data_IF_701733689394
#
_entry.id   IF_701733689394
#
_cell.length_a   1.000
_cell.length_b   1.000
_cell.length_c   1.000
_cell.angle_alpha   90.00
_cell.angle_beta   90.00
_cell.angle_gamma   90.00
#
_symmetry.space_group_name_H-M   'P 1'
#
loop_
_entity.id
_entity.type
_entity.pdbx_description
1 polymer ?
#
# COMPACT_ATOMS: atom_id res chain seq x y z
N UNK A 1 15.50 -4.97 -7.27
CA UNK A 1 14.75 -5.28 -6.16
C UNK A 1 14.06 -3.88 -5.85
N UNK A 2 14.24 -2.81 -5.74
CA UNK A 2 13.75 -1.53 -5.23
C UNK A 2 12.42 -1.69 -6.05
N UNK A 3 12.39 -1.62 -7.50
CA UNK A 3 11.33 -1.08 -8.29
C UNK A 3 10.53 -2.27 -8.20
N UNK A 4 10.98 -3.42 -8.26
CA UNK A 4 9.80 -4.39 -8.67
C UNK A 4 9.02 -4.48 -7.51
N UNK A 5 9.46 -4.43 -6.49
CA UNK A 5 9.07 -4.28 -4.65
C UNK A 5 7.68 -2.96 -4.61
N UNK A 6 8.52 -1.72 -5.29
CA UNK A 6 7.65 -0.69 -5.15
C UNK A 6 6.35 -0.67 -6.29
N UNK A 7 6.46 -1.69 -7.66
CA UNK A 7 5.57 -1.82 -8.28
C UNK A 7 4.89 -2.74 -7.68
N UNK A 8 4.68 -3.60 -7.08
CA UNK A 8 3.87 -4.59 -6.34
C UNK A 8 2.99 -3.89 -5.09
N UNK A 9 3.60 -3.11 -4.52
CA UNK A 9 3.27 -2.41 -3.40
C UNK A 9 2.27 -1.24 -4.23
N UNK A 10 2.40 -1.10 -5.16
CA UNK A 10 1.64 0.38 -5.94
C UNK A 10 0.40 -0.44 -6.37
N UNK A 11 0.92 -1.73 -7.05
CA UNK A 11 -0.32 -2.65 -7.62
C UNK A 11 -1.22 -2.90 -6.70
N UNK A 12 -0.51 -3.15 -5.27
CA UNK A 12 -1.59 -3.88 -4.35
C UNK A 12 -2.32 -2.71 -4.17
N UNK A 13 -1.87 -1.51 -3.76
CA UNK A 13 -2.57 0.21 -3.23
C UNK A 13 -3.95 0.34 -4.55
N UNK A 14 -3.41 -0.26 -5.23
CA UNK A 14 -4.31 0.20 -6.52
C UNK A 14 -5.33 -1.34 -6.66
N UNK A 15 -5.41 -1.46 -6.41
CA UNK A 15 -5.99 -3.34 -6.37
C UNK A 15 -7.24 -2.92 -4.55
N UNK A 16 -6.50 -2.55 -3.56
CA UNK A 16 -7.04 -2.06 -2.69
C UNK A 16 -8.07 -0.67 -2.75
N UNK A 17 -7.84 0.36 -3.10
CA UNK A 17 -8.55 1.16 -3.70
C UNK A 17 -9.53 0.86 -4.65
N UNK A 18 -9.38 -0.40 -5.78
CA UNK A 18 -10.57 -0.27 -6.25
C UNK A 18 -11.54 -1.27 -6.31
N UNK A 19 -10.95 -2.39 -5.26
CA UNK A 19 -12.01 -2.91 -4.13
C UNK A 19 -12.96 -1.83 -3.17
N UNK A 20 -12.17 -1.40 -2.95
CA UNK A 20 -13.12 -0.01 -1.61
C UNK A 20 -14.02 1.24 -2.42
N UNK A 21 -13.23 1.72 -3.79
CA UNK A 21 -14.51 2.50 -4.47
C UNK A 21 -15.79 1.16 -5.26
N UNK A 22 -15.39 -0.23 -5.50
CA UNK A 22 -16.42 -0.79 -6.33
C UNK A 22 -17.50 -0.80 -4.97
N UNK A 23 -16.83 -1.45 -3.48
CA UNK A 23 -17.85 -1.20 -2.20
C UNK A 23 -18.63 -0.07 -2.17
N UNK A 24 -18.13 1.00 -2.87
CA UNK A 24 -19.18 2.45 -2.40
C UNK A 24 -20.33 2.56 -3.72
N UNK A 25 -19.86 1.98 -5.10
CA UNK A 25 -20.80 1.63 -6.11
C UNK A 25 -21.58 0.56 -6.10
N UNK A 26 -20.80 -0.41 -6.04
CA UNK A 26 -21.68 -1.55 -6.02
C UNK A 26 -22.54 -1.80 -4.80
N UNK A 27 -23.98 -1.11 -4.38
CA UNK A 27 -24.79 -1.84 -3.71
C UNK A 27 -24.77 -3.04 -2.89
N UNK A 28 -24.24 -3.91 -1.56
CA UNK A 28 -24.38 -5.27 -1.15
C UNK A 28 -25.94 -5.81 -1.57
N UNK A 29 -26.86 -4.95 -2.34
CA UNK A 29 -28.36 -5.19 -2.08
C UNK A 29 -28.94 -5.49 -3.58
N UNK A 30 -27.26 -5.56 -4.84
CA UNK A 30 -27.88 -6.01 -5.90
C UNK A 30 -27.91 -7.10 -5.94
N UNK A 31 -29.04 -8.38 -5.82
CA UNK A 31 -29.01 -9.66 -5.74
C UNK A 31 -28.41 -10.32 -7.09
N UNK A 32 -27.41 -11.04 -7.07
CA UNK A 32 -27.32 -12.06 -7.79
C UNK A 32 -28.10 -13.42 -7.52
N UNK A 33 -28.67 -13.68 -8.50
CA UNK A 33 -29.76 -14.91 -8.95
C UNK A 33 -28.80 -16.25 -8.64
N UNK A 34 -27.48 -16.12 -9.02
CA UNK A 34 -26.44 -17.40 -9.11
C UNK A 34 -25.74 -17.70 -8.01
N UNK A 35 -26.44 -18.68 -7.01
CA UNK A 35 -26.01 -19.15 -5.86
C UNK A 35 -24.48 -18.87 -5.79
N UNK A 36 -23.29 -19.34 -6.81
CA UNK A 36 -22.38 -19.93 -6.67
C UNK A 36 -21.33 -18.59 -6.24
N UNK A 37 -21.82 -17.26 -7.43
CA UNK A 37 -21.43 -16.24 -7.39
C UNK A 37 -21.59 -15.61 -6.41
N UNK A 38 -22.76 -15.34 -5.92
CA UNK A 38 -23.57 -14.26 -4.31
C UNK A 38 -22.63 -15.54 -3.42
N UNK A 39 -22.05 -16.49 -3.15
CA UNK A 39 -21.65 -16.82 -2.19
C UNK A 39 -20.11 -16.37 -2.00
N UNK A 40 -19.57 -16.85 -3.09
CA UNK A 40 -18.12 -16.56 -3.94
C UNK A 40 -17.89 -14.66 -3.80
N UNK A 41 -18.59 -13.72 -4.04
CA UNK A 41 -19.04 -12.71 -3.38
C UNK A 41 -19.06 -11.96 -1.94
N UNK A 42 -19.96 -12.88 -1.66
CA UNK A 42 -20.20 -12.50 0.14
C UNK A 42 -18.87 -12.76 0.79
N UNK A 43 -18.28 -13.76 0.25
CA UNK A 43 -16.88 -14.34 1.17
C UNK A 43 -15.77 -13.77 0.62
N UNK A 44 -15.39 -13.22 -0.19
CA UNK A 44 -14.37 -12.59 -0.76
C UNK A 44 -14.23 -11.18 -0.63
N UNK A 45 -15.67 -10.43 -0.99
CA UNK A 45 -15.83 -8.86 -1.18
C UNK A 45 -16.24 -7.80 0.54
N UNK A 46 -17.67 -9.25 0.45
CA UNK A 46 -18.40 -8.68 1.80
C UNK A 46 -17.87 -8.54 3.06
N UNK A 47 -16.68 -9.61 3.31
CA UNK A 47 -15.86 -10.13 4.60
C UNK A 47 -14.72 -8.79 4.65
N UNK A 48 -14.90 -7.84 3.13
CA UNK A 48 -13.15 -7.33 2.88
C UNK A 48 -12.16 -8.42 3.22
N UNK A 49 -12.29 -9.72 3.01
CA UNK A 49 -10.58 -10.59 2.66
C UNK A 49 -10.28 -9.60 1.85
N UNK A 50 -10.24 -9.66 0.06
CA UNK A 50 -9.38 -9.42 -0.75
C UNK A 50 -8.78 -7.96 -0.58
N UNK A 51 -9.63 -7.08 -0.26
CA UNK A 51 -8.90 -6.02 0.87
C UNK A 51 -7.97 -5.98 1.62
N UNK A 52 -8.31 -6.78 2.69
CA UNK A 52 -7.24 -6.93 3.93
C UNK A 52 -5.90 -7.68 3.18
N UNK A 53 -5.94 -8.91 2.15
CA UNK A 53 -5.14 -8.98 1.80
C UNK A 53 -4.06 -8.23 1.01
N UNK A 54 -4.60 -7.45 0.09
CA UNK A 54 -4.17 -6.82 -0.64
C UNK A 54 -3.08 -5.30 0.14
N UNK A 55 -3.89 -5.02 1.48
CA UNK A 55 -3.70 -4.37 2.51
C UNK A 55 -2.39 -4.80 3.17
N UNK A 56 -2.32 -6.21 3.77
CA UNK A 56 -1.05 -7.14 4.52
C UNK A 56 -0.29 -7.23 3.63
N UNK A 57 -0.55 -7.60 1.98
CA UNK A 57 0.80 -7.40 1.54
C UNK A 57 1.68 -6.45 0.98
N UNK A 58 0.65 -5.30 1.33
CA UNK A 58 1.80 -4.21 0.73
C UNK A 58 2.20 -3.55 2.51
N UNK A 59 1.93 -3.54 3.70
CA UNK A 59 2.26 -4.07 4.60
C UNK A 59 4.05 -4.33 4.55
N UNK A 60 3.46 -5.61 4.02
CA UNK A 60 5.27 -6.80 4.01
C UNK A 60 6.04 -6.67 3.12
N UNK A 61 5.85 -5.74 2.10
CA UNK A 61 6.52 -5.52 1.00
C UNK A 61 7.11 -3.97 1.24
N UNK A 62 6.10 -2.87 2.58
CA UNK A 62 6.95 -1.97 3.03
C UNK A 62 7.59 -2.20 3.97
N UNK A 63 7.44 -3.43 4.88
CA UNK A 63 8.99 -4.07 6.04
C UNK A 63 10.02 -4.14 5.53
N UNK A 64 9.87 -5.09 4.60
CA UNK A 64 11.04 -5.72 4.03
C UNK A 64 11.68 -4.42 3.04
N UNK A 65 11.10 -3.58 2.23
CA UNK A 65 11.41 -2.62 1.36
C UNK A 65 12.43 -1.57 2.13
N UNK A 66 12.19 -0.90 3.42
CA UNK A 66 12.94 -0.07 4.37
C UNK A 66 13.94 -1.38 5.16
N UNK A 67 13.35 -2.53 5.59
CA UNK A 67 14.35 -3.04 6.47
C UNK A 67 15.34 -3.63 5.11
N UNK A 68 15.45 -3.74 4.55
CA UNK A 68 16.81 -4.49 3.72
C UNK A 68 17.69 -2.78 3.14
N UNK A 69 16.83 -2.07 2.75
CA UNK A 69 17.50 -0.92 2.31
C UNK A 69 18.42 -0.70 3.72
N UNK A 70 18.02 -0.59 5.38
CA UNK A 70 18.77 0.28 6.46
C UNK A 70 19.80 -0.93 6.27
N UNK A 71 19.64 -2.12 6.33
CA UNK A 71 20.58 -3.46 5.93
C UNK A 71 21.74 -3.14 4.79
N UNK A 72 21.40 -2.61 3.69
CA UNK A 72 22.49 -2.35 2.73
C UNK A 72 22.97 -1.26 2.93
N UNK A 73 22.84 0.01 3.46
CA UNK A 73 22.93 1.23 4.46
C UNK A 73 24.19 0.95 5.01
N UNK A 74 23.60 0.31 6.33
CA UNK A 74 24.21 -0.51 7.58
C UNK A 74 25.70 -1.67 6.76
N UNK A 75 25.47 -1.91 6.11
CA UNK A 75 26.37 -3.01 6.08
C UNK A 75 27.73 -2.66 4.72
N UNK A 76 27.29 -1.73 4.55
CA UNK A 76 27.56 -0.97 2.92
C UNK A 76 27.87 -1.89 1.88
N UNK A 77 26.43 -2.80 1.56
CA UNK A 77 26.21 -3.51 0.40
C UNK A 77 25.93 -2.83 -0.95
N UNK A 78 25.24 -1.70 -0.28
CA UNK A 78 25.09 -0.68 -1.43
C UNK A 78 24.86 -1.39 -3.00
N UNK A 79 25.96 -1.61 -3.23
CA UNK A 79 26.61 -1.91 -4.46
C UNK A 79 27.12 -3.41 -4.88
N UNK A 80 27.09 -4.28 -3.41
CA UNK A 80 27.14 -6.19 -3.83
C UNK A 80 25.64 -6.47 -4.03
N UNK A 81 24.84 -5.69 -3.31
CA UNK A 81 23.57 -6.67 -3.27
C UNK A 81 22.60 -6.54 -4.93
N UNK A 82 23.41 -7.22 -5.25
CA UNK A 82 22.33 -8.02 -7.14
C UNK A 82 21.62 -8.56 -6.78
N UNK A 83 20.39 -8.95 -6.49
CA UNK A 83 19.42 -9.87 -5.97
C UNK A 83 18.99 -10.14 -7.20
N UNK A 84 19.03 -11.51 -7.13
CA UNK A 84 18.82 -12.49 -8.65
C UNK A 84 16.96 -12.25 -8.71
N UNK A 85 16.49 -12.01 -9.99
CA UNK A 85 15.15 -11.87 -10.66
C UNK A 85 14.15 -12.88 -9.27
N UNK A 86 15.03 -14.62 -9.16
CA UNK A 86 14.47 -15.21 -8.91
C UNK A 86 13.85 -15.19 -7.18
N UNK A 87 15.07 -14.56 -6.52
CA UNK A 87 14.87 -14.10 -5.26
C UNK A 87 13.94 -13.37 -4.80
N UNK A 88 13.59 -12.51 -5.84
CA UNK A 88 12.97 -11.12 -5.62
C UNK A 88 11.29 -11.75 -6.08
N UNK A 89 10.74 -13.00 -7.02
CA UNK A 89 9.99 -12.94 -7.12
C UNK A 89 9.60 -14.42 -5.79
N UNK A 90 10.46 -14.85 -5.26
CA UNK A 90 10.59 -16.05 -3.84
C UNK A 90 9.67 -14.83 -2.69
N UNK A 91 10.33 -14.09 -2.63
CA UNK A 91 10.14 -12.90 -1.44
C UNK A 91 8.74 -12.09 -1.92
N UNK A 92 8.55 -12.37 -2.78
CA UNK A 92 6.72 -11.38 -3.45
C UNK A 92 5.85 -12.80 -3.28
N UNK A 93 6.18 -13.89 -3.91
CA UNK A 93 4.91 -15.45 -4.02
C UNK A 93 4.92 -15.48 -2.45
N UNK A 94 5.98 -15.33 -1.42
CA UNK A 94 5.85 -15.97 0.46
C UNK A 94 5.44 -14.86 0.48
N UNK A 95 5.15 -13.17 0.80
CA UNK A 95 4.48 -12.24 0.88
C UNK A 95 2.98 -12.60 0.39
N UNK A 96 3.07 -12.86 -0.69
CA UNK A 96 1.36 -13.22 -0.97
C UNK A 96 0.75 -14.36 -0.91
N UNK A 97 1.67 -15.40 -0.25
CA UNK A 97 0.77 -16.64 -0.05
C UNK A 97 0.59 -16.35 1.71
N UNK A 98 1.31 -15.67 2.21
CA UNK A 98 1.25 -15.56 3.62
C UNK A 98 0.22 -14.38 4.26
N UNK A 99 -0.08 -13.62 3.09
CA UNK A 99 -1.34 -12.14 3.47
C UNK A 99 -2.56 -13.05 3.02
N UNK A 100 -2.30 -13.90 1.90
CA UNK A 100 -3.88 -15.04 1.64
C UNK A 100 -4.62 -15.66 2.89
N UNK A 101 -2.91 -16.63 3.27
CA UNK A 101 -3.40 -17.65 4.08
C UNK A 101 -3.69 -16.87 5.80
N UNK A 102 -3.00 -15.30 6.19
CA UNK A 102 -3.64 -15.03 7.38
C UNK A 102 -4.54 -14.21 7.46
N UNK A 103 -5.26 -13.74 6.83
CA UNK A 103 -6.75 -13.31 6.18
C UNK A 103 -7.77 -14.45 5.82
N UNK A 104 -7.59 -15.48 5.86
CA UNK A 104 -8.94 -16.70 5.50
C UNK A 104 -9.84 -16.74 7.15
N UNK A 105 -9.51 -16.78 8.02
CA UNK A 105 -10.44 -16.41 9.17
C UNK A 105 -11.40 -15.34 8.80
N UNK A 106 -11.28 -14.27 8.16
CA UNK A 106 -12.14 -13.16 7.61
C UNK A 106 -13.00 -13.75 7.16
N UNK A 107 -12.96 -14.68 6.19
CA UNK A 107 -13.71 -15.39 5.35
C UNK A 107 -15.09 -16.42 5.98
N UNK A 108 -14.97 -16.37 7.03
CA UNK A 108 -15.80 -17.50 7.66
C UNK A 108 -17.21 -15.79 8.74
N UNK A 109 -16.13 -14.90 8.89
CA UNK A 109 -17.47 -14.21 8.79
C UNK A 109 -18.81 -13.73 8.49
N UNK A 110 -18.75 -13.77 7.29
CA UNK A 110 -19.55 -14.05 6.53
C UNK A 110 -20.42 -15.14 5.91
N UNK A 111 -21.76 -15.08 6.00
CA UNK A 111 -22.72 -16.32 5.02
C UNK A 111 -23.62 -15.49 4.32
N UNK A 112 -23.49 -16.70 3.09
CA UNK A 112 -24.66 -16.45 2.38
C UNK A 112 -25.88 -17.17 2.90
N UNK A 113 -27.45 -16.55 2.59
CA UNK A 113 -28.11 -17.24 2.67
C UNK A 113 -28.92 -17.67 1.63
N UNK A 114 -28.64 -17.44 0.58
CA UNK A 114 -28.96 -17.48 -1.07
C UNK A 114 -29.70 -16.34 -1.56
N UNK A 115 -30.10 -15.07 -0.52
CA UNK A 115 -30.49 -13.89 -0.85
C UNK A 115 -29.28 -12.95 -0.55
N UNK A 116 -29.32 -12.71 0.78
CA UNK A 116 -28.01 -11.60 1.29
C UNK A 116 -26.74 -12.16 2.00
N UNK A 117 -25.84 -11.17 1.98
CA UNK A 117 -24.79 -11.83 2.82
C UNK A 117 -24.94 -11.27 4.32
N UNK A 118 -25.07 -12.32 5.27
CA UNK A 118 -25.33 -11.49 6.54
C UNK A 118 -24.31 -11.90 7.44
N UNK A 119 -23.18 -11.29 8.30
CA UNK A 119 -22.02 -11.88 9.42
C UNK A 119 -23.14 -12.16 10.45
N UNK A 120 -22.32 -13.40 11.05
CA UNK A 120 -22.71 -14.69 11.70
C UNK A 120 -22.02 -14.08 13.21
N UNK A 121 -23.35 -13.54 13.48
CA UNK A 121 -22.85 -12.72 14.95
C UNK A 121 -23.65 -13.64 15.91
N UNK A 122 -23.78 -14.66 15.70
CA UNK A 122 -24.35 -15.40 17.14
C UNK A 122 -24.11 -17.35 16.78
N UNK A 123 -23.63 -18.27 17.58
CA UNK A 123 -23.80 -19.37 17.68
C UNK A 123 -22.22 -19.66 16.64
N UNK A 124 -21.50 -19.04 16.81
CA UNK A 124 -20.11 -19.31 16.00
C UNK A 124 -19.25 -20.47 16.03
N UNK A 125 -19.22 -21.89 15.89
CA UNK A 125 -18.78 -22.92 16.51
C UNK A 125 -17.57 -21.75 16.87
N UNK A 126 -17.04 -22.67 17.79
CA UNK A 126 -15.52 -22.58 18.74
C UNK A 126 -14.47 -22.52 18.10
N UNK A 127 -14.25 -23.45 16.91
CA UNK A 127 -12.99 -23.96 15.70
C UNK A 127 -12.83 -22.42 15.06
N UNK A 128 -14.16 -21.42 14.67
CA UNK A 128 -13.94 -20.83 13.91
C UNK A 128 -13.73 -19.28 14.65
N UNK A 129 -14.20 -18.96 15.81
CA UNK A 129 -14.11 -17.84 17.10
C UNK A 129 -12.55 -17.87 17.63
N UNK A 130 -11.97 -19.27 17.48
CA UNK A 130 -10.73 -19.46 17.98
C UNK A 130 -9.79 -19.02 17.20
N UNK A 131 -10.05 -19.36 15.60
CA UNK A 131 -9.44 -19.02 14.27
C UNK A 131 -9.26 -17.15 13.97
N UNK A 132 -10.38 -16.75 14.44
CA UNK A 132 -10.24 -14.93 14.47
C UNK A 132 -9.73 -14.78 15.09
N UNK A 133 -9.70 -15.02 16.50
CA UNK A 133 -8.69 -14.79 17.87
C UNK A 133 -7.66 -14.59 17.32
N UNK A 134 -6.92 -16.08 17.28
CA UNK A 134 -5.97 -16.36 16.77
C UNK A 134 -5.25 -14.96 15.38
N UNK A 135 -6.27 -14.76 14.07
CA UNK A 135 -6.03 -13.97 13.70
C UNK A 135 -5.47 -12.25 14.01
N UNK A 136 -6.40 -11.98 15.02
CA UNK A 136 -6.64 -10.37 15.52
C UNK A 136 -5.13 -10.23 16.12
N UNK A 137 -4.57 -11.58 16.85
CA UNK A 137 -3.48 -11.37 18.16
C UNK A 137 -2.47 -11.52 17.16
N UNK A 138 -2.27 -12.57 15.84
CA UNK A 138 -1.44 -12.80 14.93
C UNK A 138 -0.89 -11.42 14.40
N UNK A 139 -2.04 -10.63 13.57
CA UNK A 139 -2.14 -9.15 12.83
C UNK A 139 -1.76 -8.01 13.62
N UNK A 140 -1.66 -8.04 15.08
CA UNK A 140 -1.92 -7.07 15.87
C UNK A 140 -0.37 -7.46 16.45
N UNK A 141 0.42 -8.47 16.59
CA UNK A 141 1.72 -8.97 16.85
C UNK A 141 2.55 -8.44 15.60
N UNK A 142 2.16 -8.64 13.98
CA UNK A 142 2.84 -8.56 13.21
C UNK A 142 2.84 -7.07 12.95
N UNK A 143 2.01 -5.73 13.38
CA UNK A 143 1.41 -5.07 12.30
C UNK A 143 2.56 -3.68 13.78
N UNK A 144 1.51 -4.10 14.85
CA UNK A 144 2.32 -3.36 16.12
C UNK A 144 3.67 -3.34 17.06
N UNK A 145 4.22 -4.49 16.88
CA UNK A 145 5.40 -5.26 17.30
C UNK A 145 6.25 -5.37 16.41
N UNK A 146 6.36 -6.50 15.37
CA UNK A 146 7.43 -6.28 14.69
C UNK A 146 7.55 -5.42 13.85
N UNK A 147 6.54 -4.88 13.13
CA UNK A 147 6.30 -3.71 12.35
C UNK A 147 7.27 -2.60 12.81
N UNK A 148 6.59 -1.77 13.76
CA UNK A 148 6.96 -1.22 14.23
C UNK A 148 8.12 -0.92 14.74
N UNK A 149 8.97 -2.11 14.98
CA UNK A 149 10.09 -2.06 15.22
C UNK A 149 11.26 -2.11 14.44
N UNK A 150 11.04 -2.98 13.18
CA UNK A 150 11.24 -3.06 11.88
C UNK A 150 11.77 -1.64 10.95
N UNK A 151 10.11 -1.48 10.67
CA UNK A 151 10.20 0.23 10.43
C UNK A 151 10.92 1.65 10.54
N UNK A 152 10.75 1.52 12.40
CA UNK A 152 11.30 2.37 12.79
C UNK A 152 12.91 2.79 13.45
N UNK A 153 13.69 1.17 13.28
CA UNK A 153 15.15 1.43 13.75
C UNK A 153 15.43 1.71 12.60
N UNK A 154 14.53 0.91 11.31
CA UNK A 154 15.60 1.09 9.55
C UNK A 154 15.51 2.36 9.51
N UNK A 155 14.16 3.51 9.39
CA UNK A 155 13.74 4.58 9.32
C UNK A 155 15.03 5.69 10.07
N UNK A 156 14.83 4.88 11.11
CA UNK A 156 16.45 5.95 12.32
C UNK A 156 17.99 5.41 11.99
N UNK A 157 17.78 4.53 10.96
CA UNK A 157 19.40 4.13 10.37
C UNK A 157 19.36 4.97 9.34
N UNK A 158 18.46 4.86 8.72
CA UNK A 158 18.24 5.49 7.12
C UNK A 158 18.79 7.28 7.60
N UNK A 159 17.51 7.47 8.37
CA UNK A 159 17.61 9.46 8.67
C UNK A 159 19.35 9.63 8.90
N UNK A 160 19.78 8.90 9.90
CA UNK A 160 21.07 8.82 10.68
C UNK A 160 22.49 8.89 9.81
N UNK A 161 22.12 8.42 8.37
CA UNK A 161 22.65 7.76 7.42
C UNK A 161 22.74 9.01 6.53
N UNK A 162 21.51 9.52 6.26
CA UNK A 162 21.59 10.99 5.35
C UNK A 162 21.84 12.13 5.53
N UNK A 163 22.31 11.85 7.24
CA UNK A 163 22.36 13.03 8.01
C UNK A 163 23.91 13.39 7.92
N UNK A 164 24.46 12.29 8.51
CA UNK A 164 25.82 11.98 8.89
C UNK A 164 26.71 12.18 7.41
N UNK A 165 26.13 11.63 6.66
CA UNK A 165 26.93 11.54 5.33
C UNK A 165 27.18 12.47 4.51
N UNK A 166 28.45 12.90 4.36
CA UNK A 166 29.21 14.18 3.93
C UNK A 166 28.21 14.48 2.13
N UNK A 167 28.07 15.25 1.41
CA UNK A 167 26.88 15.62 0.10
C UNK A 167 28.00 14.41 -0.93
N UNK A 168 28.83 15.01 -0.93
CA UNK A 168 29.79 14.65 -2.16
C UNK A 168 29.76 13.04 -1.97
N UNK A 169 29.91 12.39 -1.19
CA UNK A 169 30.07 10.94 -0.54
C UNK A 169 28.77 10.26 -0.50
N UNK A 170 27.30 11.02 -0.38
CA UNK A 170 26.15 10.46 -0.54
C UNK A 170 25.58 10.03 -1.44
N UNK A 171 25.85 8.65 -2.18
CA UNK A 171 25.09 8.18 -2.90
C UNK A 171 24.24 7.28 -2.74
N UNK A 172 23.07 7.55 -3.71
CA UNK A 172 21.57 6.89 -3.57
C UNK A 172 21.27 5.63 -4.68
N UNK A 173 21.59 4.62 -4.83
CA UNK A 173 21.41 3.67 -5.72
C UNK A 173 20.02 3.73 -6.02
N UNK A 174 19.41 3.73 -4.90
CA UNK A 174 17.25 3.83 -5.92
C UNK A 174 17.14 5.02 -6.25
N UNK A 175 18.05 6.85 -6.10
CA UNK A 175 17.43 7.48 -7.42
C UNK A 175 18.27 7.07 -8.71
N UNK A 176 19.12 5.98 -8.88
CA UNK A 176 19.16 5.50 -10.47
C UNK A 176 18.03 4.47 -10.84
N UNK A 177 16.75 5.21 -10.94
CA UNK A 177 15.56 4.39 -11.30
C UNK A 177 15.54 4.18 -12.96
N UNK A 178 16.35 3.26 -13.67
CA UNK A 178 16.28 3.33 -15.29
C UNK A 178 14.19 3.44 -15.66
N UNK A 179 14.10 4.26 -16.41
CA UNK A 179 12.85 4.80 -16.93
C UNK A 179 12.87 4.92 -18.75
N UNK A 180 12.17 3.94 -19.21
CA UNK A 180 12.30 3.92 -20.92
C UNK A 180 12.46 5.12 -21.14
N UNK A 181 13.44 5.62 -22.17
CA UNK A 181 13.59 6.84 -22.56
C UNK A 181 14.19 8.07 -21.89
N UNK A 182 14.73 7.37 -20.74
CA UNK A 182 15.78 8.48 -19.51
C UNK A 182 17.55 8.74 -20.47
N UNK A 183 18.12 9.73 -20.66
CA UNK A 183 19.36 9.59 -21.15
C UNK A 183 20.04 9.93 -20.51
N UNK A 184 21.56 9.11 -20.52
CA UNK A 184 22.28 8.69 -19.78
C UNK A 184 23.05 9.91 -19.29
N UNK A 185 22.79 11.02 -19.42
CA UNK A 185 23.25 12.46 -18.63
C UNK A 185 22.06 13.00 -17.53
N UNK A 186 20.52 12.61 -17.93
CA UNK A 186 19.64 12.68 -17.05
C UNK A 186 19.73 11.45 -15.86
N UNK A 187 20.18 10.58 -16.28
CA UNK A 187 20.79 9.54 -15.17
C UNK A 187 21.39 10.04 -14.49
N UNK A 188 22.95 10.92 -14.81
CA UNK A 188 23.85 11.00 -14.17
C UNK A 188 23.57 12.27 -12.96
N UNK A 189 22.65 13.14 -13.60
CA UNK A 189 22.19 14.30 -12.71
C UNK A 189 20.80 13.93 -11.98
N UNK A 190 20.22 12.62 -11.83
CA UNK A 190 19.07 12.21 -10.80
C UNK A 190 19.70 11.72 -9.90
N UNK A 191 21.15 10.59 -10.22
CA UNK A 191 22.26 10.08 -9.28
C UNK A 191 22.75 11.02 -8.29
N UNK A 192 22.91 12.20 -8.47
CA UNK A 192 23.61 13.28 -7.88
C UNK A 192 22.23 13.74 -6.69
N UNK A 193 22.86 13.42 -5.59
CA UNK A 193 21.80 13.89 -4.45
C UNK A 193 21.61 15.40 -4.27
N UNK A 194 20.13 16.07 -4.64
CA UNK A 194 19.33 17.53 -4.57
C UNK A 194 19.24 17.80 -3.29
N UNK A 195 20.41 18.01 -2.84
CA UNK A 195 20.34 18.34 -1.10
C UNK A 195 20.05 16.91 -0.09
N UNK A 196 19.06 17.45 0.58
CA UNK A 196 19.10 16.06 1.47
C UNK A 196 18.06 15.11 1.27
N UNK A 197 17.84 15.10 0.05
CA UNK A 197 16.67 14.31 -0.28
C UNK A 197 17.15 13.18 -1.53
N UNK A 198 16.69 11.87 -1.18
CA UNK A 198 17.29 11.33 -1.46
C UNK A 198 16.16 10.54 -1.73
N UNK A 199 16.00 9.39 -2.72
CA UNK A 199 14.94 8.41 -2.95
C UNK A 199 14.51 7.45 -1.70
N UNK A 200 15.67 7.02 -1.20
CA UNK A 200 16.03 6.15 0.34
C UNK A 200 14.79 6.73 1.64
N UNK A 201 15.27 8.24 1.65
CA UNK A 201 14.32 9.15 2.37
C UNK A 201 12.48 9.00 2.53
N UNK A 202 12.37 8.26 1.45
CA UNK A 202 10.92 8.16 0.78
C UNK A 202 10.28 6.90 2.17
N UNK A 203 11.46 6.00 2.44
CA UNK A 203 10.78 5.32 3.59
C UNK A 203 10.01 5.56 4.69
N UNK A 204 11.02 6.71 5.09
CA UNK A 204 10.12 7.78 6.26
C UNK A 204 9.33 8.08 6.53
N UNK A 205 8.50 9.11 5.53
CA UNK A 205 7.04 9.38 5.75
C UNK A 205 6.08 7.63 4.74
N UNK A 206 6.43 7.59 4.09
CA UNK A 206 5.71 5.79 4.09
C UNK A 206 5.38 4.94 5.19
N UNK A 207 6.68 5.04 6.30
CA UNK A 207 6.61 4.42 7.34
C UNK A 207 5.57 5.33 8.30
N UNK A 208 6.03 6.59 8.66
CA UNK A 208 5.25 7.80 9.52
C UNK A 208 3.98 7.47 9.01
N UNK A 209 3.22 7.50 7.76
CA UNK A 209 1.81 7.48 6.89
C UNK A 209 1.36 6.12 7.63
N UNK A 210 1.85 4.66 7.46
CA UNK A 210 1.69 3.18 7.51
C UNK A 210 1.35 3.13 8.78
N UNK A 211 2.35 3.21 9.81
CA UNK A 211 2.80 3.05 11.13
C UNK A 211 1.11 3.46 12.33
N UNK A 212 0.97 4.08 12.39
CA UNK A 212 -0.07 5.39 13.01
C UNK A 212 -1.48 4.80 12.98
N UNK A 213 -2.10 4.46 11.63
CA UNK A 213 -3.19 4.13 10.80
C UNK A 213 -3.38 2.69 11.19
N UNK A 214 -2.22 2.05 11.03
CA UNK A 214 -2.35 0.64 11.26
C UNK A 214 -2.12 -0.23 12.72
N UNK A 215 -1.77 0.71 13.81
CA UNK A 215 -1.39 0.38 15.70
C UNK A 215 -2.86 0.61 15.72
N UNK A 216 -3.61 1.82 15.04
CA UNK A 216 -5.13 2.38 15.23
C UNK A 216 -5.93 0.96 15.36
N UNK A 217 -5.94 0.44 13.66
CA UNK A 217 -6.84 -0.50 13.30
C UNK A 217 -6.49 -1.61 14.12
N UNK A 218 -5.15 -2.04 14.25
CA UNK A 218 -5.34 -3.78 14.61
C UNK A 218 -5.18 -3.29 16.39
N UNK A 219 -4.35 -1.88 16.93
CA UNK A 219 -5.06 -1.68 18.19
C UNK A 219 -6.50 -1.99 18.86
N UNK A 220 -7.40 -1.24 17.85
CA UNK A 220 -8.33 -1.23 18.51
C UNK A 220 -9.26 -2.60 18.37
N UNK A 221 -8.55 -3.32 17.03
CA UNK A 221 -9.37 -4.51 17.07
C UNK A 221 -8.69 -5.86 18.27
N UNK A 222 -7.74 -5.62 18.63
CA UNK A 222 -6.91 -5.71 19.99
C UNK A 222 -7.92 -6.26 21.23
N UNK A 223 -7.95 -4.80 21.36
CA UNK A 223 -8.85 -4.47 22.73
C UNK A 223 -10.07 -4.64 22.53
N UNK A 224 -10.72 -4.70 21.44
CA UNK A 224 -12.59 -5.94 21.64
C UNK A 224 -12.30 -6.54 21.70
N UNK A 225 -10.82 -7.91 21.37
CA UNK A 225 -10.37 -9.55 21.29
C UNK A 225 -10.27 -9.52 22.53
N UNK A 226 -9.45 -8.71 23.06
CA UNK A 226 -9.40 -9.02 24.84
C UNK A 226 -10.83 -8.63 25.82
N UNK A 227 -11.81 -8.51 24.69
CA UNK A 227 -13.01 -8.29 26.38
C UNK A 227 -13.11 -6.84 26.46
N UNK A 228 -12.54 -5.78 26.12
CA UNK A 228 -12.73 -4.08 26.59
C UNK A 228 -13.91 -3.57 25.43
N UNK A 229 -13.78 -4.29 24.65
CA UNK A 229 -14.76 -3.67 23.85
C UNK A 229 -15.94 -4.16 23.19
N UNK A 230 -16.93 -4.06 22.22
CA UNK A 230 -17.73 -4.63 21.17
C UNK A 230 -17.40 -3.99 20.16
N UNK A 231 -17.04 -4.62 18.77
CA UNK A 231 -16.82 -4.26 17.76
C UNK A 231 -18.16 -3.70 16.84
N UNK A 232 -18.47 -2.78 16.48
CA UNK A 232 -19.53 -2.36 15.61
C UNK A 232 -18.92 -1.77 14.41
N UNK A 233 -19.62 -2.84 13.25
CA UNK A 233 -19.34 -2.54 12.00
C UNK A 233 -19.87 -0.73 11.59
N UNK A 234 -20.57 -0.62 12.22
CA UNK A 234 -21.74 1.02 11.70
C UNK A 234 -20.99 2.05 12.95
N UNK A 235 -20.05 1.67 13.76
CA UNK A 235 -19.03 2.38 14.52
C UNK A 235 -18.61 3.72 13.91
N UNK A 236 -18.67 4.73 14.70
CA UNK A 236 -18.22 5.89 14.48
C UNK A 236 -16.54 6.19 14.46
N UNK A 237 -15.68 4.94 15.38
CA UNK A 237 -14.83 4.51 15.11
C UNK A 237 -14.34 4.10 13.67
N UNK A 238 -15.42 3.00 13.52
CA UNK A 238 -15.16 2.09 12.35
C UNK A 238 -14.96 3.23 10.83
N UNK A 239 -16.19 3.98 10.80
CA UNK A 239 -15.78 5.48 9.84
C UNK A 239 -14.45 5.97 9.68
N UNK A 240 -13.75 6.38 11.21
CA UNK A 240 -12.74 7.22 10.91
C UNK A 240 -11.92 6.27 10.52
N UNK A 241 -11.40 5.02 10.98
CA UNK A 241 -10.45 4.56 10.25
C UNK A 241 -10.47 3.96 9.29
N UNK A 242 -12.01 3.94 8.46
CA UNK A 242 -11.73 3.94 7.12
C UNK A 242 -11.43 4.89 6.31
N UNK A 243 -11.64 5.99 6.74
CA UNK A 243 -10.96 7.20 6.20
C UNK A 243 -9.75 7.57 6.43
N UNK A 244 -8.88 7.47 7.79
CA UNK A 244 -7.97 7.20 7.99
C UNK A 244 -6.96 6.39 6.76
N UNK A 245 -7.77 5.48 6.58
CA UNK A 245 -6.91 4.79 5.29
C UNK A 245 -6.91 4.87 3.99
N UNK A 246 -8.01 6.05 3.85
CA UNK A 246 -8.53 6.39 2.21
C UNK A 246 -7.12 7.31 2.49
N UNK A 247 -7.00 8.03 3.10
CA UNK A 247 -6.04 9.43 3.08
C UNK A 247 -4.44 9.12 3.39
N UNK A 248 -4.40 7.38 3.85
CA UNK A 248 -3.09 6.62 3.90
C UNK A 248 -2.66 6.51 2.34
N UNK A 249 -3.78 5.57 1.59
CA UNK A 249 -3.42 5.07 0.45
C UNK A 249 -3.53 6.91 -0.59
N UNK A 250 -4.13 7.58 -0.46
CA UNK A 250 -3.61 9.03 -1.15
C UNK A 250 -2.58 9.53 -1.23
N UNK A 251 -1.80 9.71 0.00
CA UNK A 251 -0.70 9.97 0.34
C UNK A 251 0.45 9.30 -0.25
N UNK A 252 0.13 7.46 -0.23
CA UNK A 252 1.23 6.70 -1.09
C UNK A 252 1.98 7.03 -2.26
N UNK A 253 1.21 7.63 -3.23
CA UNK A 253 1.97 8.04 -4.45
C UNK A 253 2.31 9.16 -4.35
N UNK A 254 2.01 9.86 -3.85
CA UNK A 254 2.28 11.48 -3.61
C UNK A 254 3.75 11.56 -3.37
N UNK A 255 3.61 10.67 -2.03
CA UNK A 255 5.13 10.63 -1.14
C UNK A 255 5.91 10.06 -2.37
N UNK A 256 5.66 9.12 -2.92
CA UNK A 256 6.79 8.39 -3.59
C UNK A 256 7.11 9.24 -5.06
N UNK A 257 6.15 10.13 -5.27
CA UNK A 257 6.63 11.17 -6.49
C UNK A 257 7.27 12.42 -6.17
N UNK A 258 6.83 12.62 -4.50
CA UNK A 258 7.79 13.61 -4.42
C UNK A 258 9.15 13.42 -3.95
N UNK A 259 9.72 11.85 -3.43
CA UNK A 259 10.75 11.78 -2.92
C UNK A 259 11.69 11.14 -4.39
N UNK A 260 10.94 10.55 -5.03
CA UNK A 260 11.83 10.05 -5.92
C UNK A 260 12.28 11.02 -7.39
N UNK A 261 13.24 11.06 -7.53
CA UNK A 261 13.52 12.68 -8.82
C UNK A 261 12.81 12.09 -10.09
N UNK A 262 12.80 10.66 -10.57
CA UNK A 262 12.77 10.02 -11.59
C UNK A 262 11.04 10.17 -11.86
N UNK A 263 10.45 10.10 -11.11
CA UNK A 263 9.28 10.01 -10.93
C UNK A 263 8.20 11.78 -10.93
N UNK A 264 9.07 12.33 -10.06
CA UNK A 264 8.98 13.99 -9.79
C UNK A 264 8.82 14.48 -11.55
N UNK A 265 9.98 14.20 -12.19
CA UNK A 265 10.21 15.07 -13.41
C UNK A 265 9.25 14.41 -14.40
N UNK A 266 8.98 13.18 -14.34
CA UNK A 266 8.01 12.46 -14.81
C UNK A 266 6.78 12.92 -14.87
N UNK A 267 5.95 13.40 -13.55
CA UNK A 267 4.61 14.03 -13.39
C UNK A 267 4.94 15.27 -13.59
N UNK A 268 5.72 16.12 -13.18
CA UNK A 268 5.79 17.56 -13.84
C UNK A 268 5.87 17.33 -15.83
N UNK A 269 6.66 17.04 -16.18
CA UNK A 269 6.50 16.82 -18.04
C UNK A 269 5.44 16.46 -17.89
N UNK A 270 4.43 15.24 -17.22
CA UNK A 270 2.74 15.00 -18.02
C UNK A 270 1.91 16.39 -17.44
N UNK A 271 2.02 16.22 -16.67
CA UNK A 271 1.17 17.83 -15.92
C UNK A 271 1.25 19.17 -17.21
N UNK A 272 2.20 19.20 -17.71
CA UNK A 272 3.13 20.13 -18.65
C UNK A 272 2.12 20.06 -19.84
N UNK A 273 2.34 19.05 -20.84
CA UNK A 273 1.64 18.08 -21.28
C UNK A 273 0.14 18.44 -21.66
N UNK A 274 -0.22 18.06 -20.40
CA UNK A 274 -1.87 18.35 -19.97
C UNK A 274 -2.19 19.24 -20.19
N UNK A 275 -1.70 20.12 -19.42
CA UNK A 275 -1.76 22.05 -19.59
C UNK A 275 -1.80 22.37 -21.32
N UNK A 276 -0.65 22.08 -21.91
CA UNK A 276 -0.31 22.52 -22.94
C UNK A 276 -1.82 22.15 -24.09
N UNK A 277 -2.09 20.79 -23.88
CA UNK A 277 -3.56 20.19 -24.43
C UNK A 277 -4.45 20.81 -24.33
N UNK A 278 -4.76 21.36 -22.61
CA UNK A 278 -5.96 22.10 -22.99
C UNK A 278 -6.35 23.23 -23.51
N UNK A 279 -4.67 23.72 -23.50
CA UNK A 279 -4.94 25.28 -23.73
C UNK A 279 -5.33 25.14 -25.23
N UNK A 280 -4.81 24.31 -26.27
CA UNK A 280 -4.77 24.00 -27.60
C UNK A 280 -6.47 23.46 -28.48
N UNK A 281 -7.06 23.15 -26.77
CA UNK A 281 -8.81 22.41 -26.99
C UNK A 281 -9.71 23.88 -26.96
N UNK A 282 -9.61 24.86 -26.48
CA UNK A 282 -10.35 26.22 -26.75
C UNK A 282 -9.87 26.66 -27.93
N UNK A 283 -9.39 26.42 -28.78
CA UNK A 283 -8.56 27.24 -29.74
C UNK A 283 -9.32 26.68 -31.28
N UNK A 284 -9.75 24.98 -30.92
CA UNK A 284 -10.19 24.57 -31.48
C UNK A 284 -11.57 24.22 -31.67
N UNK A 285 -12.36 24.69 -30.29
CA UNK A 285 -13.70 25.08 -30.65
C UNK A 285 -14.49 26.39 -31.14
N UNK A 286 -13.56 27.35 -31.23
CA UNK A 286 -14.00 28.71 -31.83
C UNK A 286 -13.44 28.48 -33.56
N UNK A 287 -13.00 28.02 -34.01
CA UNK A 287 -12.16 27.76 -35.26
C UNK A 287 -13.47 27.04 -36.07
N UNK A 288 -14.91 26.10 -35.42
CA UNK A 288 -15.56 25.18 -35.47
C UNK A 288 -16.80 25.74 -35.86
N UNK A 289 -16.98 27.12 -35.00
CA UNK A 289 -17.65 27.74 -35.19
C UNK A 289 -18.26 29.00 -36.13
N UNK A 290 -16.65 29.48 -36.48
CA UNK A 290 -16.95 30.28 -38.26
C UNK A 290 -16.88 29.69 -39.34
N UNK A 291 -16.83 28.16 -39.49
CA UNK A 291 -16.91 27.44 -40.46
C UNK A 291 -18.32 26.86 -41.04
N UNK A 292 -19.10 27.41 -39.87
CA UNK A 292 -20.80 26.65 -39.92
C UNK A 292 -21.99 28.44 -40.14
N UNK A 293 -20.90 29.35 -40.14
CA UNK A 293 -21.89 30.70 -40.58
C UNK A 293 -21.12 30.97 -42.33
#
# INVERSE_FOLDING_TARGET
MFLWQLRAMTASVVVYTFIRACDRVIHPRQSHKDFIYGAFMCHMWASRYMSLVAYTFAVLILNFIVGNRAIQIVCRYQHSFSTSVIAELAYLSGFGLVSIICMIPQTFLMQWDGTTCKCIDRDIPYAISVSLYAETFVRFGLTSIISVTILTLSCYKIFYWVRNTPPKMLSDTWNIIYLPGTTKEQMEAYSRPQGWMTASLCTIPLSANFLPISIYDTGYKFICAVGLCRISADSTLYRIDRLLTDVQLILFPIIITVYIPALRELTVRSCQRLISLGQKLPCMTHKRRQQKS
#
